data_IF_656068839897
#
_entry.id   IF_656068839897
#
_cell.length_a   1.000
_cell.length_b   1.000
_cell.length_c   1.000
_cell.angle_alpha   90.00
_cell.angle_beta   90.00
_cell.angle_gamma   90.00
#
_symmetry.space_group_name_H-M   'P 1'
#
loop_
_entity.id
_entity.type
_entity.pdbx_description
1 polymer ?
#
# COMPACT_ATOMS: atom_id res chain seq x y z
N UNK A 1 -25.97 -16.13 12.77
CA UNK A 1 -25.08 -16.77 11.44
C UNK A 1 -23.81 -17.56 10.92
N UNK A 2 -23.94 -18.45 9.64
CA UNK A 2 -22.67 -19.05 9.67
C UNK A 2 -22.11 -18.35 8.18
N UNK A 3 -20.73 -18.24 8.91
CA UNK A 3 -20.09 -17.27 8.30
C UNK A 3 -19.15 -19.12 7.21
N UNK A 4 -19.32 -18.46 5.98
CA UNK A 4 -19.04 -19.62 5.23
C UNK A 4 -17.26 -19.83 5.38
N UNK A 5 -16.35 -20.92 5.26
CA UNK A 5 -15.39 -21.58 5.51
C UNK A 5 -14.43 -20.15 4.87
N UNK A 6 -14.08 -20.07 3.82
CA UNK A 6 -13.57 -19.56 2.74
C UNK A 6 -13.38 -17.65 3.19
N UNK A 7 -14.43 -17.17 3.26
CA UNK A 7 -14.43 -16.03 4.18
C UNK A 7 -13.48 -16.24 5.52
N UNK A 8 -13.57 -17.12 6.11
CA UNK A 8 -12.88 -17.27 7.96
C UNK A 8 -11.25 -17.31 7.82
N UNK A 9 -10.90 -17.77 6.49
CA UNK A 9 -9.70 -17.99 5.82
C UNK A 9 -9.37 -16.65 4.98
N UNK A 10 -9.92 -15.81 3.97
CA UNK A 10 -9.93 -14.45 4.21
C UNK A 10 -9.63 -13.29 5.28
N UNK A 11 -10.61 -13.35 5.97
CA UNK A 11 -10.52 -12.77 7.12
C UNK A 11 -9.22 -13.01 8.29
N UNK A 12 -9.16 -14.06 8.15
CA UNK A 12 -7.59 -14.30 9.39
C UNK A 12 -6.13 -13.83 8.14
N UNK A 13 -6.33 -14.10 6.96
CA UNK A 13 -4.97 -13.71 6.19
C UNK A 13 -5.10 -11.95 6.00
N UNK A 14 -6.45 -11.26 5.87
CA UNK A 14 -6.53 -9.49 5.57
C UNK A 14 -6.22 -8.59 6.71
N UNK A 15 -6.86 -9.51 8.23
CA UNK A 15 -6.09 -9.59 9.30
C UNK A 15 -4.72 -9.17 9.87
N UNK A 16 -4.29 -10.04 9.57
CA UNK A 16 -2.37 -10.65 9.52
C UNK A 16 -1.93 -9.52 9.19
N UNK A 17 -2.12 -9.27 7.28
CA UNK A 17 -1.49 -7.94 6.55
C UNK A 17 -2.07 -6.65 7.14
N UNK A 18 -3.18 -6.31 7.89
CA UNK A 18 -3.47 -5.65 8.30
C UNK A 18 -2.71 -5.25 9.54
N UNK A 19 -2.05 -5.87 10.49
CA UNK A 19 -1.22 -5.68 11.84
C UNK A 19 -0.56 -5.57 11.26
N UNK A 20 0.55 -6.45 10.07
CA UNK A 20 1.87 -6.55 9.74
C UNK A 20 2.44 -4.77 9.07
N UNK A 21 1.18 -4.22 7.85
CA UNK A 21 1.51 -3.08 7.58
C UNK A 21 1.28 -2.16 8.38
N UNK A 22 0.51 -1.86 9.38
CA UNK A 22 0.34 -1.51 10.96
C UNK A 22 1.64 -0.93 11.58
N UNK A 23 2.27 -2.31 11.76
CA UNK A 23 3.93 -2.50 11.96
C UNK A 23 5.07 -1.80 11.38
N UNK A 24 4.80 -2.10 9.97
CA UNK A 24 5.50 -1.16 8.74
C UNK A 24 5.30 0.11 9.10
N UNK A 25 4.03 0.82 8.68
CA UNK A 25 3.45 2.14 8.94
C UNK A 25 4.39 2.76 10.39
N UNK A 26 4.25 2.02 11.36
CA UNK A 26 4.73 2.63 12.67
C UNK A 26 6.34 2.90 12.51
N UNK A 27 7.27 1.72 12.30
CA UNK A 27 8.78 1.89 12.23
C UNK A 27 9.26 2.72 10.75
N UNK A 28 8.19 2.84 10.16
CA UNK A 28 8.40 3.69 8.74
C UNK A 28 8.09 5.32 9.49
N UNK A 29 7.23 5.51 10.05
CA UNK A 29 7.09 6.92 10.82
C UNK A 29 8.47 7.19 12.06
N UNK A 30 8.49 6.28 12.29
CA UNK A 30 9.96 6.33 13.45
C UNK A 30 11.28 6.73 12.81
N UNK A 31 11.44 5.71 11.47
CA UNK A 31 12.60 6.19 10.51
C UNK A 31 12.37 7.32 10.22
N UNK A 32 11.41 7.84 9.81
CA UNK A 32 11.43 9.17 8.90
C UNK A 32 11.71 10.42 9.67
N UNK A 33 10.79 10.19 11.44
CA UNK A 33 11.68 11.66 12.33
C UNK A 33 12.85 10.86 12.52
N UNK A 34 13.46 10.01 12.96
CA UNK A 34 14.60 10.17 13.27
C UNK A 34 15.36 10.67 12.03
N UNK A 35 15.63 9.93 10.75
CA UNK A 35 16.27 10.30 9.65
C UNK A 35 16.57 11.92 9.28
N UNK A 36 15.06 12.44 9.23
CA UNK A 36 14.86 14.28 9.19
C UNK A 36 15.82 14.98 10.41
N UNK A 37 15.21 14.09 11.87
CA UNK A 37 16.50 14.99 12.78
C UNK A 37 17.93 14.84 12.98
N UNK A 38 18.76 14.01 12.21
CA UNK A 38 20.04 13.63 12.73
C UNK A 38 20.82 14.31 10.75
N UNK A 39 19.94 14.53 9.99
CA UNK A 39 20.20 14.95 8.97
C UNK A 39 19.97 16.52 8.97
N UNK A 40 21.15 17.65 8.90
CA UNK A 40 21.22 19.07 8.57
C UNK A 40 20.89 18.68 6.92
N UNK A 41 19.80 18.33 6.53
CA UNK A 41 19.19 18.49 5.11
C UNK A 41 18.97 19.56 4.69
N UNK A 42 18.48 20.30 5.72
CA UNK A 42 18.27 21.73 5.57
C UNK A 42 19.59 22.52 5.46
N UNK A 43 20.53 22.68 5.84
CA UNK A 43 21.78 23.15 5.64
C UNK A 43 22.31 23.02 4.06
N UNK A 44 22.19 21.71 3.63
CA UNK A 44 22.57 21.04 2.70
C UNK A 44 22.08 21.61 1.07
N UNK A 45 20.92 21.89 1.52
CA UNK A 45 19.72 22.40 0.14
C UNK A 45 18.94 23.57 0.46
N UNK A 46 19.58 24.28 -0.55
CA UNK A 46 18.77 25.52 -1.04
C UNK A 46 17.22 25.73 -0.66
N UNK A 47 16.62 26.56 -0.14
CA UNK A 47 15.31 26.71 0.62
C UNK A 47 14.24 26.44 0.01
N UNK A 48 13.68 25.53 0.62
CA UNK A 48 12.30 24.40 -0.69
C UNK A 48 12.40 23.62 -0.55
N UNK A 49 13.79 23.12 -1.27
CA UNK A 49 14.41 21.80 -1.73
C UNK A 49 13.98 20.51 -0.19
N UNK A 50 14.43 21.14 1.08
CA UNK A 50 14.02 20.35 2.08
C UNK A 50 13.42 19.02 1.87
N UNK A 51 11.78 19.82 1.98
CA UNK A 51 10.69 19.16 1.92
C UNK A 51 10.47 18.25 0.30
N UNK A 52 10.96 18.74 -0.59
CA UNK A 52 11.35 17.33 -1.62
C UNK A 52 12.05 16.26 -1.31
N UNK A 53 12.94 16.49 -1.02
CA UNK A 53 14.25 15.21 -0.34
C UNK A 53 13.15 14.38 0.71
N UNK A 54 12.46 14.72 1.87
CA UNK A 54 11.74 14.14 2.95
C UNK A 54 10.30 13.55 2.54
N UNK A 55 9.87 14.37 1.64
CA UNK A 55 8.18 13.77 1.50
C UNK A 55 8.23 12.35 1.38
N UNK A 56 8.60 11.82 0.23
CA UNK A 56 8.76 10.76 -0.23
C UNK A 56 8.92 9.41 0.91
N UNK A 57 9.70 10.03 1.93
CA UNK A 57 9.48 8.77 3.02
C UNK A 57 8.43 9.13 3.87
N UNK A 58 8.06 10.61 4.24
CA UNK A 58 7.09 11.03 5.40
C UNK A 58 5.85 10.18 4.73
N UNK A 59 5.64 10.28 3.38
CA UNK A 59 3.78 9.14 2.52
C UNK A 59 3.93 8.15 3.05
N UNK A 60 5.68 7.42 3.42
CA UNK A 60 5.32 5.80 3.25
C UNK A 60 4.14 5.29 4.33
N UNK A 61 5.02 5.94 5.90
CA UNK A 61 3.70 5.78 6.32
C UNK A 61 2.80 6.01 7.05
N UNK A 62 1.71 6.98 6.08
CA UNK A 62 0.26 7.16 5.35
C UNK A 62 0.00 6.12 4.77
N UNK A 63 0.54 5.52 3.89
CA UNK A 63 0.31 5.12 3.12
C UNK A 63 0.28 3.40 3.12
N UNK A 64 1.31 3.55 3.91
CA UNK A 64 1.26 1.51 5.12
C UNK A 64 0.06 1.99 5.77
N UNK A 65 -0.64 2.76 6.25
CA UNK A 65 -1.50 2.61 7.37
C UNK A 65 -3.05 2.45 6.32
N UNK A 66 -2.77 3.58 5.59
CA UNK A 66 -4.41 3.36 4.24
C UNK A 66 -4.40 2.33 3.55
N UNK A 67 -3.54 1.98 2.72
CA UNK A 67 -3.92 0.94 1.65
C UNK A 67 -3.29 -0.49 2.36
N UNK A 68 -2.64 -0.12 3.14
CA UNK A 68 -2.06 -1.58 3.87
C UNK A 68 -2.69 -2.16 5.21
N UNK A 69 -3.30 -1.23 5.73
CA UNK A 69 -4.07 -1.55 7.04
C UNK A 69 -5.24 -1.24 7.12
N UNK A 70 -5.85 0.08 6.75
CA UNK A 70 -7.38 0.60 7.22
C UNK A 70 -8.24 0.17 6.35
N UNK A 71 -7.44 0.55 4.97
CA UNK A 71 -8.46 -0.54 3.78
C UNK A 71 -8.62 -1.66 4.31
N UNK A 72 -7.85 -3.33 4.18
CA UNK A 72 -8.33 -4.25 4.11
C UNK A 72 -9.07 -3.98 5.76
N UNK A 73 -9.07 -3.72 6.52
CA UNK A 73 -10.03 -3.38 7.60
C UNK A 73 -11.39 -3.31 7.49
N UNK A 74 -11.63 -2.44 7.02
CA UNK A 74 -12.58 -1.56 5.99
C UNK A 74 -12.96 -2.64 4.80
N UNK A 75 -12.34 -3.48 3.90
CA UNK A 75 -13.10 -4.84 3.26
C UNK A 75 -13.36 -5.35 3.94
N UNK A 76 -12.74 -6.10 4.75
CA UNK A 76 -13.45 -7.22 5.98
C UNK A 76 -14.43 -7.23 6.87
N UNK A 77 -14.13 -5.57 7.24
CA UNK A 77 -15.95 -5.64 7.90
C UNK A 77 -17.08 -5.05 6.76
N UNK A 78 -16.89 -4.53 5.81
CA UNK A 78 -17.78 -3.88 4.40
C UNK A 78 -18.17 -5.97 4.36
N UNK A 79 -17.27 -6.62 4.30
CA UNK A 79 -17.97 -8.22 3.57
C UNK A 79 -18.74 -9.02 4.93
N UNK A 80 -18.07 -8.75 6.28
CA UNK A 80 -18.60 -9.40 8.09
C UNK A 80 -20.08 -8.85 7.55
N UNK A 81 -20.02 -7.35 7.20
CA UNK A 81 -21.89 -6.46 7.27
C UNK A 81 -22.79 -7.34 6.08
N UNK A 82 -22.17 -7.35 5.03
CA UNK A 82 -22.79 -7.12 4.01
C UNK A 82 -23.26 -8.75 3.85
N UNK A 83 -22.61 -10.13 4.87
CA UNK A 83 -23.16 -11.62 4.90
C UNK A 83 -24.35 -11.13 6.08
N UNK A 84 -24.26 -10.13 7.22
CA UNK A 84 -25.16 -9.65 7.99
C UNK A 84 -26.52 -9.66 7.63
N UNK A 85 -26.31 -8.80 6.25
CA UNK A 85 -27.53 -7.83 5.83
C UNK A 85 -27.87 -9.05 4.93
N UNK A 86 -27.73 -10.45 5.07
CA UNK A 86 -28.00 -11.51 3.68
C UNK A 86 -27.82 -11.23 2.56
N UNK A 87 -26.77 -10.40 2.42
CA UNK A 87 -26.33 -10.57 0.55
C UNK A 87 -25.93 -12.18 0.33
N UNK A 88 -25.97 -12.16 -1.09
CA UNK A 88 -25.22 -13.35 -1.40
C UNK A 88 -23.84 -13.52 -1.36
N UNK A 89 -23.09 -14.45 -0.69
CA UNK A 89 -21.85 -14.67 -0.31
C UNK A 89 -21.00 -14.72 -1.87
N UNK A 90 -19.86 -13.81 -2.08
CA UNK A 90 -18.51 -13.82 -2.71
C UNK A 90 -18.02 -14.96 -2.51
N UNK A 91 -17.83 -15.97 -4.36
CA UNK A 91 -17.45 -17.15 -4.85
C UNK A 91 -16.10 -17.26 -3.78
N UNK A 92 -15.39 -18.58 -3.85
CA UNK A 92 -14.17 -18.36 -3.68
C UNK A 92 -13.27 -17.83 -4.17
N UNK A 93 -13.20 -18.59 -5.49
CA UNK A 93 -11.93 -17.86 -6.34
C UNK A 93 -12.08 -16.93 -6.74
N UNK A 94 -13.33 -15.67 -6.53
CA UNK A 94 -13.00 -14.41 -6.91
C UNK A 94 -12.23 -13.70 -5.83
N UNK A 95 -12.75 -13.90 -4.35
CA UNK A 95 -12.20 -13.78 -3.42
C UNK A 95 -10.55 -14.18 -3.51
N UNK A 96 -10.28 -14.86 -3.29
CA UNK A 96 -8.66 -15.70 -3.37
C UNK A 96 -7.97 -14.95 -4.71
N UNK A 97 -8.71 -14.42 -5.85
CA UNK A 97 -7.96 -13.77 -6.92
C UNK A 97 -8.07 -12.72 -6.41
N UNK A 98 -9.13 -11.48 -5.98
CA UNK A 98 -8.84 -10.21 -5.30
C UNK A 98 -7.70 -10.12 -4.10
N UNK A 99 -7.18 -11.27 -3.18
CA UNK A 99 -6.32 -11.27 -2.21
C UNK A 99 -5.25 -11.16 -3.08
N UNK A 100 -4.63 -12.23 -3.87
CA UNK A 100 -3.41 -12.45 -4.94
C UNK A 100 -3.33 -11.23 -5.76
N UNK A 101 -4.16 -10.23 -5.98
CA UNK A 101 -3.76 -9.44 -6.69
C UNK A 101 -3.20 -8.23 -5.17
N UNK A 102 -4.64 -7.92 -4.18
CA UNK A 102 -4.56 -6.31 -3.70
C UNK A 102 -3.40 -6.54 -2.90
N UNK A 103 -3.18 -7.53 -2.05
CA UNK A 103 -1.97 -8.07 -0.49
C UNK A 103 -0.65 -7.58 -1.41
N UNK A 104 -0.19 -8.40 -2.26
CA UNK A 104 1.24 -8.21 -2.77
C UNK A 104 1.39 -7.16 -3.57
N UNK A 105 0.09 -6.60 -4.11
CA UNK A 105 0.52 -4.93 -4.97
C UNK A 105 0.33 -4.23 -4.04
N UNK A 106 -0.10 -4.05 -2.90
CA UNK A 106 -0.13 -3.05 -2.02
C UNK A 106 1.24 -3.12 -0.66
N UNK A 107 1.55 -4.77 -0.80
CA UNK A 107 2.79 -4.33 0.17
C UNK A 107 3.99 -3.91 -1.02
N UNK A 108 4.15 -4.12 -2.09
CA UNK A 108 5.09 -3.37 -3.50
C UNK A 108 4.85 -2.25 -3.43
N UNK A 109 3.42 -1.66 -3.47
CA UNK A 109 3.74 -0.17 -3.57
C UNK A 109 3.96 0.44 -2.23
N UNK A 110 4.26 0.11 -1.28
CA UNK A 110 4.40 0.27 0.22
C UNK A 110 6.20 0.46 -0.23
N UNK A 111 6.70 -0.92 -0.07
CA UNK A 111 8.23 -1.20 -0.04
C UNK A 111 9.03 -0.56 -0.88
N UNK A 112 8.19 0.20 -2.53
CA UNK A 112 8.45 0.37 -3.34
C UNK A 112 8.73 2.28 -2.87
N UNK A 113 7.71 2.18 -2.64
CA UNK A 113 8.10 3.71 -1.87
C UNK A 113 9.27 3.98 -0.75
N UNK A 114 8.67 3.03 0.47
CA UNK A 114 10.09 3.03 1.32
C UNK A 114 11.40 3.44 0.53
N UNK A 115 12.06 2.74 -0.61
CA UNK A 115 13.03 2.43 -1.54
C UNK A 115 13.49 3.56 -2.10
N UNK A 116 11.97 4.59 -2.64
CA UNK A 116 12.32 5.80 -3.34
C UNK A 116 12.89 6.54 -2.02
N UNK A 117 11.82 6.76 -0.96
CA UNK A 117 11.88 7.58 0.39
C UNK A 117 13.59 7.42 0.91
N UNK A 118 14.06 7.04 0.63
CA UNK A 118 15.29 5.96 1.31
C UNK A 118 16.57 6.53 -0.06
N UNK A 119 16.21 6.01 -0.98
CA UNK A 119 16.97 6.33 -2.24
C UNK A 119 17.12 8.23 -1.92
N UNK A 120 16.32 9.07 -1.61
CA UNK A 120 16.54 10.42 -1.69
C UNK A 120 17.39 11.21 0.27
N UNK A 121 17.11 10.64 1.11
CA UNK A 121 17.52 10.88 2.30
C UNK A 121 18.62 10.75 1.79
N UNK A 122 18.98 9.13 1.21
CA UNK A 122 20.97 8.76 1.55
C UNK A 122 21.41 9.94 0.74
N UNK A 123 20.74 10.01 -0.92
CA UNK A 123 21.23 11.13 -1.79
C UNK A 123 21.79 12.01 -1.20
N UNK A 124 21.01 13.16 -0.64
CA UNK A 124 21.10 14.23 -0.23
C UNK A 124 22.27 13.93 0.78
N UNK A 125 22.23 12.71 1.98
CA UNK A 125 23.34 12.75 3.05
C UNK A 125 24.56 12.58 2.56
N UNK A 126 24.72 12.03 0.93
CA UNK A 126 25.96 11.65 0.58
C UNK A 126 26.81 13.42 -0.54
N UNK A 127 25.40 14.47 -0.65
CA UNK A 127 25.99 15.39 -1.03
C UNK A 127 25.47 15.53 -2.15
N UNK A 128 24.38 14.46 -2.60
CA UNK A 128 23.49 14.77 -4.19
C UNK A 128 22.46 16.05 -3.71
N UNK A 129 22.54 17.19 -4.35
CA UNK A 129 21.94 18.05 -4.35
C UNK A 129 20.85 18.44 -5.58
N UNK A 130 21.39 17.46 -6.53
CA UNK A 130 20.74 17.77 -7.90
C UNK A 130 19.59 16.54 -8.00
N UNK A 131 18.69 16.89 -7.83
CA UNK A 131 17.42 16.44 -7.60
C UNK A 131 17.07 15.27 -8.94
N UNK A 132 16.86 16.26 -10.09
CA UNK A 132 16.80 15.51 -11.53
C UNK A 132 17.62 13.99 -11.85
N UNK A 133 18.94 14.58 -11.63
CA UNK A 133 19.66 13.68 -11.64
C UNK A 133 19.80 12.41 -11.18
N UNK A 134 19.49 12.98 -9.63
CA UNK A 134 19.13 11.65 -8.72
C UNK A 134 18.00 10.90 -8.90
N UNK A 135 17.21 11.67 -9.16
CA UNK A 135 15.64 10.87 -9.72
C UNK A 135 15.98 9.77 -10.76
N UNK A 136 16.70 10.70 -12.00
CA UNK A 136 17.09 9.84 -12.96
C UNK A 136 18.36 8.70 -12.90
N UNK A 137 19.08 8.48 -11.80
CA UNK A 137 19.86 7.48 -11.64
C UNK A 137 18.60 6.41 -10.47
N UNK A 138 17.40 6.67 -10.40
CA UNK A 138 16.88 5.80 -9.77
C UNK A 138 16.71 4.40 -10.32
N UNK A 139 16.79 3.24 -10.01
CA UNK A 139 17.04 2.08 -10.79
C UNK A 139 17.94 1.83 -11.75
N UNK A 140 18.87 2.44 -11.53
CA UNK A 140 20.32 2.38 -12.40
C UNK A 140 19.62 3.07 -13.61
N UNK A 141 19.40 3.79 -13.95
CA UNK A 141 18.79 4.93 -14.78
C UNK A 141 17.71 4.16 -15.72
N UNK A 142 17.75 2.89 -15.40
CA UNK A 142 16.48 2.46 -16.34
C UNK A 142 14.79 3.11 -16.01
N UNK A 143 14.43 3.88 -16.79
CA UNK A 143 13.48 4.92 -17.05
C UNK A 143 11.97 3.11 -17.03
N UNK A 144 12.11 2.60 -17.80
CA UNK A 144 11.37 1.54 -18.44
C UNK A 144 11.00 0.40 -17.33
N UNK A 145 12.25 -0.17 -16.59
CA UNK A 145 12.01 -1.07 -15.63
C UNK A 145 11.79 -0.38 -14.41
N UNK A 146 11.78 1.25 -13.89
CA UNK A 146 11.09 2.08 -13.40
C UNK A 146 9.30 1.90 -13.38
N UNK A 147 9.11 2.49 -14.15
CA UNK A 147 7.35 2.38 -15.05
C UNK A 147 6.54 1.24 -14.89
N UNK A 148 8.06 0.09 -14.98
CA UNK A 148 7.03 -1.20 -14.93
C UNK A 148 6.45 -2.06 -13.56
N UNK A 149 7.64 -1.69 -12.87
CA UNK A 149 8.03 -2.11 -11.73
C UNK A 149 6.75 -1.72 -10.75
N UNK A 150 6.95 -0.20 -10.79
CA UNK A 150 5.28 0.98 -10.20
C UNK A 150 4.37 0.79 -10.93
N UNK A 151 4.03 0.40 -12.24
CA UNK A 151 3.15 -0.12 -13.62
C UNK A 151 2.36 -1.40 -12.38
N UNK A 152 3.00 -2.55 -12.75
CA UNK A 152 2.66 -3.51 -12.20
C UNK A 152 2.09 -3.59 -10.85
N UNK A 153 2.74 -3.20 -9.72
CA UNK A 153 2.58 -3.11 -8.57
C UNK A 153 0.97 -2.17 -8.34
N UNK A 154 0.95 -1.00 -8.45
CA UNK A 154 -0.27 -0.77 -9.09
C UNK A 154 -1.62 -0.72 -9.35
N UNK A 155 -1.16 -1.50 -10.51
CA UNK A 155 -2.45 -2.04 -11.57
C UNK A 155 -2.61 -3.31 -10.76
N UNK A 156 -2.08 -4.51 -9.71
CA UNK A 156 -2.32 -5.59 -9.61
C UNK A 156 -3.13 -5.07 -8.50
N UNK A 157 -2.99 -3.53 -7.12
CA UNK A 157 -3.50 -3.41 -6.08
C UNK A 157 -4.82 -3.13 -7.11
N UNK A 158 -4.91 -2.50 -7.56
CA UNK A 158 -6.29 -2.04 -8.16
C UNK A 158 -7.32 -2.68 -8.47
N UNK A 159 -6.66 -3.88 -9.58
CA UNK A 159 -7.44 -4.91 -9.86
C UNK A 159 -8.17 -5.53 -9.03
N UNK A 160 -7.13 -5.94 -7.89
CA UNK A 160 -7.75 -6.49 -6.35
C UNK A 160 -9.01 -5.89 -5.87
N UNK A 161 -8.77 -5.01 -6.06
CA UNK A 161 -9.93 -4.19 -5.04
C UNK A 161 -11.17 -3.63 -6.26
N UNK A 162 -11.03 -3.53 -7.70
CA UNK A 162 -12.02 -3.83 -8.56
C UNK A 162 -12.55 -4.99 -8.50
N UNK A 163 -11.85 -6.16 -8.92
CA UNK A 163 -12.33 -7.34 -8.59
C UNK A 163 -13.60 -7.41 -7.07
N UNK A 164 -13.16 -7.14 -6.16
CA UNK A 164 -14.02 -7.03 -4.74
C UNK A 164 -14.97 -6.09 -5.02
N UNK A 165 -14.72 -5.10 -5.41
CA UNK A 165 -15.88 -4.09 -5.22
C UNK A 165 -16.57 -4.52 -6.35
N UNK A 166 -16.75 -5.04 -7.07
CA UNK A 166 -18.06 -5.68 -8.48
C UNK A 166 -18.27 -6.75 -7.65
N UNK A 167 -17.97 -7.55 -7.29
CA UNK A 167 -17.99 -8.47 -6.42
C UNK A 167 -19.03 -8.59 -5.75
N UNK A 168 -19.05 -7.52 -4.69
CA UNK A 168 -19.77 -6.97 -3.49
C UNK A 168 -20.94 -6.48 -4.09
N UNK A 169 -20.51 -5.72 -5.12
CA UNK A 169 -21.91 -4.62 -5.90
C UNK A 169 -23.00 -5.65 -6.45
N UNK A 170 -22.38 -6.62 -7.18
CA UNK A 170 -23.41 -7.71 -7.49
C UNK A 170 -24.06 -8.82 -6.54
N UNK A 171 -23.75 -8.50 -5.20
CA UNK A 171 -24.10 -9.41 -3.86
C UNK A 171 -25.13 -8.65 -3.67
N UNK A 172 -25.07 -7.39 -3.69
CA UNK A 172 -26.05 -6.61 -2.89
C UNK A 172 -27.48 -6.58 -3.93
N UNK A 173 -27.39 -6.82 -4.91
CA UNK A 173 -28.95 -6.76 -5.97
C UNK A 173 -29.50 -8.29 -5.77
N UNK A 174 -28.71 -9.47 -4.85
CA UNK A 174 -29.16 -10.73 -4.69
C UNK A 174 -29.10 -10.86 -3.33
N UNK A 175 -30.58 -11.45 -2.63
CA UNK A 175 -30.40 -12.17 -1.73
C UNK A 175 -30.33 -13.53 -1.56
N UNK A 176 -29.38 -14.19 -0.22
CA UNK A 176 -29.38 -15.32 -0.18
C UNK A 176 -30.27 -16.55 -0.34
N UNK A 177 -31.07 -16.25 -0.87
CA UNK A 177 -32.32 -17.31 -1.24
C UNK A 177 -32.69 -17.54 -2.23
N UNK A 178 -32.25 -16.31 -3.66
CA UNK A 178 -32.63 -16.42 -4.90
C UNK A 178 -31.45 -16.46 -6.00
#
# INVERSE_FOLDING_TARGET
MNIPTHYRALYRTWLRFAIVMMMVGLLAGLSFEESAKRAPVSDLLPAGKHLEAVLPLALVHGHAFLIGALLPLALVFMLHLGLSMGFRPIGEKTLRWATWLYLPGSALSVALMLYKGYHWVLGVRFGHTDFAAWDAAFFGGNHALRAAVYGVAHTAMSAGLAVLAVAFWRGMGKQAGD
#
